data_IF_555230288295
#
_entry.id   IF_555230288295
#
_cell.length_a   1.000
_cell.length_b   1.000
_cell.length_c   1.000
_cell.angle_alpha   90.00
_cell.angle_beta   90.00
_cell.angle_gamma   90.00
#
_symmetry.space_group_name_H-M   'P 1'
#
loop_
_entity.id
_entity.type
_entity.pdbx_description
1 polymer ?
#
# COMPACT_ATOMS: atom_id res chain seq x y z
N UNK A 1 -19.30 -1.19 -8.02
CA UNK A 1 -18.00 -0.63 -7.89
C UNK A 1 -17.07 -1.78 -8.52
N UNK A 2 -16.64 -1.77 -9.76
CA UNK A 2 -15.83 -2.93 -10.39
C UNK A 2 -14.20 -2.38 -9.88
N UNK A 3 -13.88 -3.44 -9.11
CA UNK A 3 -12.53 -3.00 -8.32
C UNK A 3 -11.86 -4.24 -9.32
N UNK A 4 -10.61 -4.04 -10.02
CA UNK A 4 -10.14 -4.52 -10.85
C UNK A 4 -10.58 -5.24 -11.96
N UNK A 5 -10.64 -4.41 -13.19
CA UNK A 5 -10.90 -5.44 -14.36
C UNK A 5 -9.49 -5.53 -14.83
N UNK A 6 -9.10 -6.69 -15.08
CA UNK A 6 -7.58 -7.22 -16.08
C UNK A 6 -7.42 -7.22 -17.23
N UNK A 7 -7.19 -5.71 -17.62
CA UNK A 7 -7.10 -5.54 -19.51
C UNK A 7 -6.11 -6.36 -19.80
N UNK A 8 -6.56 -7.74 -20.04
CA UNK A 8 -5.38 -8.62 -20.86
C UNK A 8 -5.63 -8.63 -22.35
N UNK A 9 -4.40 -7.76 -22.54
CA UNK A 9 -4.01 -8.12 -24.09
C UNK A 9 -3.20 -9.22 -24.47
N UNK A 10 -3.64 -10.31 -24.54
CA UNK A 10 -3.33 -11.20 -25.40
C UNK A 10 -2.32 -11.30 -26.93
N UNK A 11 -1.01 -11.26 -26.85
CA UNK A 11 -0.47 -11.19 -27.91
C UNK A 11 0.37 -12.43 -27.89
N UNK A 12 0.44 -12.97 -29.01
CA UNK A 12 1.03 -14.08 -29.49
C UNK A 12 2.16 -14.09 -30.25
N UNK A 13 3.26 -14.37 -29.82
CA UNK A 13 4.29 -14.37 -30.30
C UNK A 13 5.51 -15.79 -30.49
N UNK A 14 5.54 -16.19 -31.12
CA UNK A 14 6.37 -17.86 -31.37
C UNK A 14 5.52 -19.15 -30.37
N UNK A 15 4.14 -18.83 -30.36
CA UNK A 15 4.53 -20.05 -30.01
C UNK A 15 3.75 -20.36 -28.54
N UNK A 16 4.17 -19.10 -27.59
CA UNK A 16 3.84 -18.85 -26.49
C UNK A 16 2.99 -17.83 -26.33
N UNK A 17 2.25 -17.90 -25.47
CA UNK A 17 1.12 -16.65 -25.29
C UNK A 17 1.98 -16.08 -23.84
N UNK A 18 2.23 -14.69 -24.37
CA UNK A 18 2.81 -13.50 -23.30
C UNK A 18 1.56 -12.54 -23.07
N UNK A 19 1.08 -12.51 -21.65
CA UNK A 19 0.17 -12.42 -21.19
C UNK A 19 0.94 -11.02 -20.65
N UNK A 20 0.93 -9.92 -21.85
CA UNK A 20 1.46 -8.15 -21.39
C UNK A 20 0.74 -7.70 -20.48
N UNK A 21 0.24 -7.80 -19.38
CA UNK A 21 -0.62 -6.70 -18.14
C UNK A 21 -0.17 -6.05 -18.19
N UNK A 22 0.07 -4.11 -18.79
CA UNK A 22 0.97 -2.98 -18.67
C UNK A 22 0.49 -2.15 -17.59
N UNK A 23 -0.66 -3.06 -17.13
CA UNK A 23 -0.87 -2.30 -15.55
C UNK A 23 -0.12 -2.92 -14.33
N UNK A 24 0.17 -4.55 -14.35
CA UNK A 24 0.55 -5.30 -13.24
C UNK A 24 1.60 -4.96 -12.69
N UNK A 25 2.89 -3.89 -13.90
CA UNK A 25 3.76 -3.39 -12.81
C UNK A 25 3.74 -1.99 -12.59
N UNK A 26 2.28 -1.74 -12.48
CA UNK A 26 1.75 -0.60 -11.57
C UNK A 26 1.60 -0.72 -10.22
N UNK A 27 0.91 -2.13 -10.29
CA UNK A 27 0.66 -2.45 -8.43
C UNK A 27 1.66 -3.56 -8.17
N UNK A 28 1.82 -3.94 -7.20
CA UNK A 28 3.19 -4.89 -7.24
C UNK A 28 2.25 -6.00 -6.51
N UNK A 29 2.00 -6.73 -8.02
CA UNK A 29 1.11 -7.47 -8.02
C UNK A 29 0.69 -8.79 -7.94
N UNK A 30 1.63 -9.02 -6.13
CA UNK A 30 1.83 -10.29 -5.33
C UNK A 30 1.82 -9.74 -4.10
N UNK A 31 2.06 -8.59 -3.56
CA UNK A 31 2.00 -8.18 -2.40
C UNK A 31 0.86 -7.94 -2.05
N UNK A 32 -0.35 -7.03 -2.23
CA UNK A 32 -1.27 -6.92 -1.79
C UNK A 32 -2.59 -7.57 -2.80
N UNK A 33 -2.24 -8.69 -1.73
CA UNK A 33 -3.30 -9.86 -2.35
C UNK A 33 -5.00 -9.78 -1.76
N UNK A 34 -5.78 -8.92 -2.91
CA UNK A 34 -7.02 -8.96 -2.44
C UNK A 34 -7.58 -8.03 -1.31
N UNK A 35 -6.36 -7.16 -0.69
CA UNK A 35 -6.81 -6.19 0.09
C UNK A 35 -6.98 -5.13 -0.01
N UNK A 36 -8.24 -4.25 -0.20
CA UNK A 36 -8.11 -2.39 -0.90
C UNK A 36 -7.48 -2.02 0.04
N UNK A 37 -7.22 -1.93 1.09
CA UNK A 37 -6.51 -1.10 2.27
C UNK A 37 -4.97 -0.88 1.80
N UNK A 38 -4.42 -2.00 1.70
CA UNK A 38 -3.38 -2.43 0.80
C UNK A 38 -2.85 -2.09 -0.29
N UNK A 39 -3.95 -2.14 -1.25
CA UNK A 39 -4.04 -1.60 -2.61
C UNK A 39 -3.67 -0.02 -2.90
N UNK A 40 -4.44 0.43 -2.05
CA UNK A 40 -4.55 2.29 -2.16
C UNK A 40 -3.58 2.53 -0.90
N UNK A 41 -2.93 2.12 0.06
CA UNK A 41 -1.51 2.46 0.22
C UNK A 41 -0.09 2.19 -0.38
N UNK A 42 -0.53 1.36 -1.54
CA UNK A 42 1.03 0.91 -2.48
C UNK A 42 0.71 1.99 -3.38
N UNK A 43 -1.05 2.44 -3.98
CA UNK A 43 -0.79 3.10 -4.74
C UNK A 43 -0.39 4.95 -4.38
N UNK A 44 -0.51 5.40 -3.30
CA UNK A 44 -0.13 6.40 -2.77
C UNK A 44 1.26 6.67 -2.47
N UNK A 45 2.28 5.39 -1.92
CA UNK A 45 3.46 5.22 -2.31
C UNK A 45 4.04 5.82 -3.43
N UNK A 46 3.67 5.54 -4.54
CA UNK A 46 3.68 5.23 -6.06
C UNK A 46 3.68 6.61 -6.38
N UNK A 47 2.61 7.43 -6.33
CA UNK A 47 2.65 8.75 -6.99
C UNK A 47 3.21 9.81 -5.86
N UNK A 48 4.01 9.00 -5.01
CA UNK A 48 4.79 10.23 -4.20
C UNK A 48 5.75 10.58 -4.88
N UNK A 49 6.40 11.75 -5.00
CA UNK A 49 7.26 12.24 -5.49
C UNK A 49 8.79 12.17 -4.46
N UNK A 50 10.18 11.92 -4.96
CA UNK A 50 11.10 11.36 -4.12
C UNK A 50 11.28 12.54 -2.68
N UNK A 51 11.35 11.76 -1.96
CA UNK A 51 11.72 12.93 -0.73
C UNK A 51 9.91 13.43 -0.48
N UNK A 52 8.93 12.96 -0.60
CA UNK A 52 7.79 13.19 -0.34
C UNK A 52 7.47 12.86 1.01
N UNK A 53 6.05 13.32 1.25
CA UNK A 53 5.58 12.86 2.72
C UNK A 53 4.54 12.53 2.99
N UNK A 54 3.55 11.20 3.38
CA UNK A 54 2.20 11.16 3.00
C UNK A 54 1.95 10.54 4.63
N UNK A 55 0.29 10.91 4.81
CA UNK A 55 -0.01 10.69 5.74
C UNK A 55 -1.62 9.51 5.13
N UNK A 56 -1.33 8.54 5.69
CA UNK A 56 -2.70 7.53 5.99
C UNK A 56 -3.30 7.21 6.95
N UNK A 57 -4.72 6.80 6.70
CA UNK A 57 -5.80 6.67 7.55
C UNK A 57 -6.44 5.35 7.28
N UNK A 58 -5.35 4.42 8.46
CA UNK A 58 -5.90 2.73 8.21
C UNK A 58 -6.90 2.28 9.12
N UNK A 59 -7.39 1.38 9.23
CA UNK A 59 -8.16 0.12 9.96
C UNK A 59 -6.81 -0.01 11.00
N UNK A 60 -7.48 -0.12 12.05
CA UNK A 60 -6.24 -0.65 13.19
C UNK A 60 -5.53 -2.07 12.45
N UNK A 61 -6.67 -2.63 11.94
CA UNK A 61 -6.37 -4.17 12.04
C UNK A 61 -5.00 -4.21 10.88
N UNK A 62 -4.87 -3.15 9.86
CA UNK A 62 -3.81 -3.21 9.00
C UNK A 62 -2.27 -2.75 9.29
N UNK A 63 -2.40 -2.73 10.83
CA UNK A 63 -1.16 -2.72 11.73
C UNK A 63 -0.68 -4.05 12.48
N UNK A 64 -1.79 -4.98 12.56
CA UNK A 64 -1.42 -6.16 13.45
C UNK A 64 -1.89 -7.48 12.69
N UNK A 65 -2.65 -7.37 11.19
CA UNK A 65 -2.98 -8.45 10.10
C UNK A 65 -2.09 -9.05 10.12
N UNK A 66 -1.30 -10.59 9.71
CA UNK A 66 -0.52 -11.31 9.18
C UNK A 66 -1.07 -11.08 7.78
N UNK A 67 -1.93 -11.27 6.87
CA UNK A 67 -2.12 -10.51 5.18
C UNK A 67 -1.35 -9.29 5.20
N UNK A 68 -1.58 -8.35 5.43
CA UNK A 68 -0.48 -6.73 5.23
C UNK A 68 1.10 -6.75 5.90
N UNK A 69 1.63 -7.86 6.77
CA UNK A 69 3.12 -8.06 6.91
C UNK A 69 3.72 -7.51 5.81
N UNK A 70 3.67 -8.08 4.28
CA UNK A 70 4.36 -8.24 3.69
C UNK A 70 4.06 -6.40 2.99
N UNK A 71 3.35 -5.87 3.53
CA UNK A 71 3.08 -4.97 2.70
C UNK A 71 3.43 -3.46 3.61
N UNK A 72 3.33 -3.96 4.88
CA UNK A 72 4.41 -2.97 5.98
C UNK A 72 5.70 -3.13 5.71
N UNK A 73 6.61 -4.34 5.64
CA UNK A 73 7.96 -4.28 5.54
C UNK A 73 8.13 -4.11 4.11
N UNK A 74 7.13 -3.82 3.36
CA UNK A 74 7.84 -3.48 2.00
C UNK A 74 8.11 -1.36 2.28
N UNK A 75 6.14 -1.09 2.62
CA UNK A 75 6.36 0.35 2.82
C UNK A 75 7.40 0.84 3.76
N UNK A 76 8.10 -0.08 4.68
CA UNK A 76 9.23 0.68 5.73
C UNK A 76 10.79 0.16 4.63
N UNK A 77 10.50 -0.52 3.56
CA UNK A 77 12.13 -0.31 2.68
C UNK A 77 11.60 0.80 1.65
N UNK A 78 10.89 1.61 1.43
CA UNK A 78 10.89 2.36 0.68
C UNK A 78 10.10 4.05 1.25
N UNK A 79 10.09 4.26 2.79
CA UNK A 79 9.61 5.46 3.12
C UNK A 79 9.94 5.18 4.69
N UNK A 80 10.05 6.40 5.51
CA UNK A 80 10.45 6.49 6.69
C UNK A 80 9.42 6.43 7.60
N UNK A 81 8.61 5.67 8.37
CA UNK A 81 7.83 5.99 9.09
C UNK A 81 8.28 6.72 10.18
N UNK A 82 7.76 8.00 10.57
CA UNK A 82 7.85 8.87 11.61
C UNK A 82 6.91 9.30 12.86
N UNK A 83 5.56 8.37 12.37
CA UNK A 83 4.57 8.74 13.38
C UNK A 83 3.53 7.88 13.37
N UNK A 84 2.92 6.92 14.25
CA UNK A 84 1.66 6.27 13.86
C UNK A 84 0.44 6.89 15.23
N UNK A 85 -0.60 7.63 15.08
CA UNK A 85 -1.27 8.20 15.80
C UNK A 85 -2.42 7.25 16.00
N UNK A 86 -3.32 6.64 17.20
CA UNK A 86 -3.95 5.80 17.25
C UNK A 86 -5.39 7.09 17.67
N UNK A 87 -6.41 6.53 16.73
CA UNK A 87 -7.77 7.64 17.28
C UNK A 87 -8.43 6.77 18.04
N UNK A 88 -9.63 7.58 18.57
CA UNK A 88 -10.44 6.68 19.21
C UNK A 88 -11.57 6.20 18.70
N UNK A 89 -12.30 5.09 18.88
CA UNK A 89 -13.79 4.59 18.02
C UNK A 89 -14.84 5.31 17.84
N UNK A 90 -14.56 6.57 18.40
CA UNK A 90 -16.00 7.89 18.16
C UNK A 90 -15.70 8.10 17.01
N UNK A 91 -14.20 8.35 16.53
CA UNK A 91 -14.02 9.32 15.74
C UNK A 91 -14.59 9.56 14.03
N UNK A 92 -15.04 7.97 13.45
CA UNK A 92 -16.01 8.29 12.41
C UNK A 92 -17.51 7.52 12.51
N UNK A 93 -17.76 7.93 13.93
CA UNK A 93 -19.09 7.77 14.06
C UNK A 93 -20.15 9.62 13.20
N UNK A 94 -20.74 9.01 12.68
CA UNK A 94 -21.85 7.63 13.09
C UNK A 94 -21.60 6.27 11.64
N UNK A 95 -21.00 6.39 10.80
CA UNK A 95 -20.50 5.50 10.05
C UNK A 95 -19.59 4.46 10.14
N UNK A 96 -18.72 4.64 10.93
CA UNK A 96 -18.14 3.33 11.71
C UNK A 96 -17.45 3.48 12.76
N UNK A 97 -17.92 2.48 13.70
CA UNK A 97 -17.38 2.32 14.83
C UNK A 97 -15.83 1.56 15.11
N UNK A 98 -14.79 0.97 13.82
CA UNK A 98 -13.70 0.78 14.02
C UNK A 98 -12.57 1.68 14.36
N UNK A 99 -11.86 0.74 15.08
CA UNK A 99 -10.53 2.10 15.41
C UNK A 99 -9.75 2.05 14.21
N UNK A 100 -9.00 3.09 14.46
CA UNK A 100 -8.03 3.70 13.23
C UNK A 100 -6.94 4.04 13.21
N UNK A 101 -6.17 4.05 12.79
CA UNK A 101 -4.59 5.04 13.30
C UNK A 101 -4.11 5.68 11.95
N UNK A 102 -3.44 6.62 12.13
CA UNK A 102 -2.75 7.53 10.75
C UNK A 102 -1.39 7.28 10.97
N UNK A 103 -1.22 6.62 9.93
CA UNK A 103 0.33 6.26 9.55
C UNK A 103 1.19 7.75 8.58
N UNK A 104 1.91 8.49 9.57
CA UNK A 104 2.55 9.27 8.76
C UNK A 104 4.12 9.24 8.24
N UNK A 105 4.65 8.89 6.62
CA UNK A 105 5.74 8.55 6.31
C UNK A 105 6.73 9.85 5.91
N UNK A 106 7.41 9.98 6.03
CA UNK A 106 8.64 10.53 5.20
C UNK A 106 9.63 10.55 4.32
N UNK A 107 10.61 11.12 3.58
CA UNK A 107 11.75 10.53 2.65
C UNK A 107 11.42 9.74 2.02
N UNK A 108 10.15 9.60 0.95
CA UNK A 108 9.55 8.21 0.31
C UNK A 108 10.51 8.27 -1.00
N UNK A 109 10.88 7.29 -1.32
CA UNK A 109 12.18 6.30 -2.36
C UNK A 109 13.44 6.77 -1.94
N UNK A 110 13.60 7.39 -0.57
CA UNK A 110 14.87 7.54 0.13
C UNK A 110 15.16 6.58 1.77
N UNK A 111 14.63 5.10 1.44
CA UNK A 111 15.25 4.58 2.57
C UNK A 111 16.24 5.28 3.59
N UNK A 112 15.88 5.54 4.98
CA UNK A 112 17.13 5.44 5.69
C UNK A 112 18.04 4.60 6.17
N UNK A 113 19.32 5.09 6.03
CA UNK A 113 20.23 3.59 6.74
C UNK A 113 19.93 3.37 8.40
N UNK A 114 18.71 2.79 8.70
CA UNK A 114 18.11 2.65 10.35
C UNK A 114 19.56 2.22 11.09
N UNK A 115 20.17 2.94 11.23
CA UNK A 115 21.25 2.83 12.51
C UNK A 115 20.54 1.93 13.42
N UNK A 116 20.97 0.62 13.87
CA UNK A 116 20.07 0.38 15.17
C UNK A 116 21.62 0.52 15.94
N UNK A 117 21.18 0.94 17.15
CA UNK A 117 22.15 1.46 18.42
C UNK A 117 21.72 0.37 19.26
#
# INVERSE_FOLDING_TARGET
>A
MPFSQTITKKTIKNGKTITENHIAPLYYNGIAKNNGDAACVLHCLQNLKESGRMALVVPEGFLFRKDTSSVRQFLLSKAKLQLVISLPQSTFLPYTGVKTSILYFTDAHKPDKQKYY
#
